data_IF_117310001206
#
_entry.id   IF_117310001206
#
_cell.length_a   1.000
_cell.length_b   1.000
_cell.length_c   1.000
_cell.angle_alpha   90.00
_cell.angle_beta   90.00
_cell.angle_gamma   90.00
#
_symmetry.space_group_name_H-M   'P 1'
#
loop_
_entity.id
_entity.type
_entity.pdbx_description
1 polymer ?
#
# COMPACT_ATOMS: atom_id res chain seq x y z
N UNK A 1 -0.38 -12.06 -18.68
CA UNK A 1 0.70 -12.40 -18.59
C UNK A 1 1.03 -11.18 -19.55
N UNK A 2 2.59 -10.47 -19.27
CA UNK A 2 2.29 -9.26 -19.97
C UNK A 2 4.23 -9.52 -20.03
N UNK A 3 4.73 -9.08 -21.75
CA UNK A 3 6.18 -9.29 -22.11
C UNK A 3 6.93 -7.93 -21.46
N UNK A 4 7.99 -8.04 -21.14
CA UNK A 4 9.55 -7.64 -20.74
C UNK A 4 9.98 -7.24 -22.42
N UNK A 5 9.89 -5.79 -22.64
CA UNK A 5 10.52 -5.55 -23.98
C UNK A 5 11.56 -3.74 -23.61
N UNK A 6 12.80 -4.39 -24.07
CA UNK A 6 13.52 -3.44 -23.61
C UNK A 6 13.49 -3.04 -22.31
N UNK A 7 13.74 -3.82 -21.07
CA UNK A 7 13.92 -3.71 -19.46
C UNK A 7 12.82 -2.76 -19.54
N UNK A 8 11.54 -2.61 -20.10
CA UNK A 8 10.39 -2.48 -19.70
C UNK A 8 8.86 -3.09 -19.47
N UNK A 9 8.00 -2.86 -19.24
CA UNK A 9 6.96 -3.43 -19.30
C UNK A 9 5.70 -2.59 -18.87
N UNK A 10 3.85 -2.68 -19.05
CA UNK A 10 3.22 -1.86 -18.54
C UNK A 10 2.15 -2.97 -17.91
N UNK A 11 1.62 -2.61 -16.64
CA UNK A 11 0.41 -3.72 -16.35
C UNK A 11 -0.17 -2.79 -16.22
N UNK A 12 -1.47 -3.17 -16.73
CA UNK A 12 -3.09 -2.40 -16.52
C UNK A 12 -3.94 -3.44 -15.87
N UNK A 13 -3.98 -3.37 -14.87
CA UNK A 13 -5.18 -4.18 -13.33
C UNK A 13 -6.16 -3.40 -12.94
N UNK A 14 -7.72 -4.00 -13.26
CA UNK A 14 -8.87 -3.65 -12.86
C UNK A 14 -9.48 -4.44 -12.01
N UNK A 15 -9.95 -3.50 -10.98
CA UNK A 15 -10.60 -4.24 -9.59
C UNK A 15 -12.07 -4.94 -10.30
N UNK A 16 -13.05 -5.29 -10.50
CA UNK A 16 -14.41 -5.76 -10.74
C UNK A 16 -15.35 -5.93 -9.64
N UNK A 17 -14.73 -5.49 -8.26
CA UNK A 17 -15.40 -5.47 -7.14
C UNK A 17 -15.42 -4.18 -6.83
N UNK A 18 -15.08 -3.51 -7.41
CA UNK A 18 -14.60 -2.22 -7.04
C UNK A 18 -14.28 -1.53 -5.53
N UNK A 19 -13.52 -2.37 -5.25
CA UNK A 19 -12.28 -1.80 -3.95
C UNK A 19 -11.67 -0.61 -4.11
N UNK A 20 -11.86 0.13 -3.21
CA UNK A 20 -11.08 1.41 -2.84
C UNK A 20 -9.06 1.25 -3.31
N UNK A 21 -8.80 0.45 -3.00
CA UNK A 21 -7.50 -0.70 -3.60
C UNK A 21 -7.47 -2.18 -3.54
N UNK A 22 -6.33 -2.82 -3.81
CA UNK A 22 -5.89 -3.67 -4.30
C UNK A 22 -5.03 -4.32 -4.32
N UNK A 23 -3.95 -4.46 -3.17
CA UNK A 23 -2.37 -4.95 -3.09
C UNK A 23 -2.43 -6.40 -3.87
N UNK A 24 -1.23 -5.95 -4.58
CA UNK A 24 -1.06 -6.70 -5.77
C UNK A 24 0.59 -7.24 -5.74
N UNK A 25 0.75 -8.36 -6.17
CA UNK A 25 2.55 -8.28 -7.07
C UNK A 25 2.89 -8.55 -8.09
N UNK A 26 3.83 -8.20 -8.77
CA UNK A 26 4.41 -8.45 -9.69
C UNK A 26 5.69 -9.32 -9.60
N UNK A 27 6.15 -10.17 -10.61
CA UNK A 27 6.80 -11.26 -10.31
C UNK A 27 7.50 -11.69 -11.58
N UNK A 28 8.70 -12.11 -12.23
CA UNK A 28 9.28 -12.25 -13.39
C UNK A 28 9.22 -14.17 -13.38
N UNK A 29 8.63 -14.30 -14.65
CA UNK A 29 8.54 -15.96 -14.30
C UNK A 29 9.56 -16.18 -15.76
N UNK A 30 10.57 -16.79 -15.48
CA UNK A 30 11.37 -17.10 -17.06
C UNK A 30 10.84 -18.44 -18.42
N UNK A 31 10.00 -19.03 -17.30
CA UNK A 31 9.36 -20.34 -17.69
C UNK A 31 8.14 -19.86 -18.69
N UNK A 32 7.53 -18.97 -18.53
CA UNK A 32 6.44 -18.08 -19.01
C UNK A 32 5.19 -19.41 -18.76
N UNK A 33 4.94 -20.32 -17.91
CA UNK A 33 4.06 -21.41 -17.35
C UNK A 33 3.83 -21.61 -16.28
N UNK A 34 4.38 -20.49 -15.30
CA UNK A 34 4.00 -20.91 -13.95
C UNK A 34 2.40 -20.46 -13.50
N UNK A 35 1.83 -21.86 -12.96
CA UNK A 35 0.19 -21.50 -12.57
C UNK A 35 -0.41 -21.02 -11.29
N UNK A 36 -0.84 -20.57 -10.72
CA UNK A 36 -1.09 -20.04 -9.83
C UNK A 36 -1.54 -21.09 -8.59
N UNK A 37 -1.41 -22.08 -8.84
CA UNK A 37 -1.11 -23.48 -7.43
C UNK A 37 0.11 -23.11 -7.17
N UNK A 38 1.10 -23.25 -8.29
CA UNK A 38 2.51 -22.70 -7.81
C UNK A 38 3.23 -21.58 -7.40
N UNK A 39 2.30 -20.47 -7.92
CA UNK A 39 2.67 -19.48 -7.78
C UNK A 39 2.21 -19.33 -6.10
N UNK A 40 1.15 -19.75 -5.78
CA UNK A 40 0.67 -20.21 -3.84
C UNK A 40 1.48 -21.20 -3.21
N UNK A 41 1.92 -22.09 -3.70
CA UNK A 41 3.00 -22.87 -3.11
C UNK A 41 4.26 -22.52 -2.88
N UNK A 42 5.21 -21.64 -4.11
CA UNK A 42 6.37 -20.80 -3.60
C UNK A 42 5.82 -19.63 -2.46
N UNK A 43 5.25 -19.05 -2.43
CA UNK A 43 4.67 -17.97 -1.31
C UNK A 43 4.32 -18.69 -0.22
N UNK A 44 3.73 -19.69 0.04
CA UNK A 44 3.32 -20.38 1.21
C UNK A 44 4.48 -21.30 1.82
N UNK A 45 5.54 -21.88 0.96
CA UNK A 45 6.61 -22.46 1.35
C UNK A 45 8.12 -21.56 1.70
N UNK A 46 7.52 -19.98 1.44
CA UNK A 46 8.82 -19.62 2.02
C UNK A 46 9.58 -18.89 0.88
N UNK A 47 9.36 -19.37 -0.57
CA UNK A 47 10.53 -19.41 -1.63
C UNK A 47 10.52 -18.27 -1.72
N UNK A 48 9.34 -17.66 -2.27
CA UNK A 48 9.09 -16.38 -2.65
C UNK A 48 8.58 -15.35 -1.51
N UNK A 49 9.07 -14.44 -1.02
CA UNK A 49 8.93 -13.88 -0.01
C UNK A 49 9.02 -12.67 -0.59
N UNK A 50 7.90 -11.84 -0.23
CA UNK A 50 6.97 -10.34 -0.43
C UNK A 50 8.40 -9.46 0.28
N UNK A 51 8.85 -8.59 -0.54
CA UNK A 51 9.83 -7.35 0.29
C UNK A 51 11.19 -8.26 -0.31
N UNK A 52 11.22 -9.43 -0.93
CA UNK A 52 12.93 -9.98 -1.69
C UNK A 52 12.74 -9.29 -2.43
N UNK A 53 14.00 -10.19 -3.18
CA UNK A 53 14.15 -9.65 -4.76
C UNK A 53 13.43 -9.76 -5.60
N UNK A 54 12.96 -10.86 -5.80
CA UNK A 54 11.77 -11.88 -6.73
C UNK A 54 10.35 -11.02 -6.78
N UNK A 55 10.12 -10.37 -5.95
CA UNK A 55 8.85 -9.60 -5.70
C UNK A 55 8.49 -8.20 -5.33
N UNK A 56 8.36 -7.49 -6.77
CA UNK A 56 7.54 -5.60 -6.34
C UNK A 56 6.00 -5.98 -5.69
N UNK A 57 6.10 -5.47 -5.11
CA UNK A 57 4.75 -4.93 -4.57
C UNK A 57 4.07 -3.27 -5.11
N UNK A 58 2.90 -3.70 -5.58
CA UNK A 58 1.90 -2.75 -5.71
C UNK A 58 0.80 -2.95 -5.69
N UNK A 59 -0.09 -1.48 -5.73
CA UNK A 59 -1.29 -1.34 -5.80
C UNK A 59 -1.97 -1.77 -7.15
N UNK A 60 -3.01 -2.38 -7.47
CA UNK A 60 -3.29 -2.53 -8.75
C UNK A 60 -3.68 -1.16 -9.31
N UNK A 61 -3.20 -0.92 -10.56
CA UNK A 61 -3.12 0.59 -11.57
C UNK A 61 -2.39 0.59 -12.41
N UNK A 62 -2.95 1.43 -13.39
CA UNK A 62 -2.11 1.53 -15.01
C UNK A 62 -0.54 1.74 -14.23
N UNK A 63 0.09 1.02 -14.61
CA UNK A 63 1.49 1.03 -14.48
C UNK A 63 3.03 0.83 -15.35
N UNK A 64 3.60 1.54 -15.62
CA UNK A 64 4.88 1.41 -16.17
C UNK A 64 5.87 1.53 -15.40
N UNK A 65 6.98 0.18 -15.67
CA UNK A 65 8.56 -0.33 -14.84
C UNK A 65 9.54 -0.09 -15.76
N UNK A 66 10.46 0.19 -15.35
CA UNK A 66 12.11 -0.37 -15.83
C UNK A 66 12.63 -1.38 -14.80
N UNK A 67 13.09 -2.10 -15.65
CA UNK A 67 14.08 -3.63 -14.59
C UNK A 67 15.53 -3.11 -15.01
N UNK A 68 16.06 -3.01 -14.50
CA UNK A 68 17.63 -3.36 -14.91
C UNK A 68 18.07 -4.38 -14.72
N UNK A 69 17.80 -5.22 -13.24
CA UNK A 69 17.92 -6.58 -13.00
C UNK A 69 16.91 -6.95 -12.88
N UNK A 70 16.55 -8.29 -13.79
CA UNK A 70 15.01 -9.24 -13.57
C UNK A 70 15.05 -10.32 -12.36
N UNK A 71 16.29 -10.79 -11.87
CA UNK A 71 16.37 -11.33 -10.67
C UNK A 71 16.22 -10.46 -9.40
N UNK A 72 16.09 -9.05 -9.50
CA UNK A 72 15.72 -8.17 -8.61
C UNK A 72 14.50 -6.81 -9.19
N UNK A 73 13.45 -8.08 -9.18
CA UNK A 73 12.19 -7.18 -9.63
C UNK A 73 11.52 -6.27 -8.89
N UNK A 74 12.34 -6.29 -6.88
CA UNK A 74 11.81 -5.57 -6.16
C UNK A 74 12.62 -3.65 -6.23
N UNK A 75 13.20 -3.60 -6.90
CA UNK A 75 13.97 -2.58 -7.92
C UNK A 75 13.57 -1.75 -8.75
N UNK A 76 12.79 -2.31 -9.35
CA UNK A 76 11.97 -1.91 -10.75
C UNK A 76 11.44 -0.41 -10.07
N UNK A 77 11.49 0.11 -11.16
CA UNK A 77 11.25 2.04 -11.07
C UNK A 77 10.03 2.13 -11.77
N UNK A 78 9.43 3.09 -11.15
CA UNK A 78 8.21 3.56 -11.89
C UNK A 78 8.43 4.44 -12.85
N UNK A 79 8.67 4.56 -14.43
CA UNK A 79 8.82 5.06 -15.06
C UNK A 79 7.64 6.16 -15.52
N UNK A 80 6.19 5.55 -15.50
CA UNK A 80 4.82 6.15 -15.79
C UNK A 80 3.83 5.37 -15.38
N UNK A 81 2.72 6.28 -14.91
CA UNK A 81 1.28 6.01 -14.25
C UNK A 81 1.57 5.73 -12.75
N UNK A 82 1.64 4.50 -12.21
CA UNK A 82 1.46 4.06 -11.10
C UNK A 82 1.56 5.26 -9.80
N UNK A 83 0.53 6.15 -9.58
CA UNK A 83 0.56 6.90 -8.25
C UNK A 83 0.39 6.75 -7.02
N UNK A 84 -0.73 5.41 -6.89
CA UNK A 84 -1.08 4.98 -5.73
C UNK A 84 0.09 3.61 -5.40
N UNK A 85 0.83 3.41 -6.22
CA UNK A 85 1.59 2.57 -5.61
C UNK A 85 3.03 3.38 -5.25
N UNK A 86 3.53 4.65 -5.96
CA UNK A 86 3.89 5.59 -5.33
C UNK A 86 3.85 5.86 -3.86
N UNK A 87 2.87 6.40 -3.55
CA UNK A 87 2.05 6.97 -2.41
C UNK A 87 1.74 6.01 -1.48
N UNK A 88 1.89 4.88 -2.07
CA UNK A 88 2.21 3.39 -0.80
C UNK A 88 3.76 3.45 -0.33
N UNK A 89 4.21 3.51 -1.60
CA UNK A 89 5.67 3.41 -0.78
C UNK A 89 5.84 4.63 -0.25
N UNK A 90 5.87 5.69 -0.26
CA UNK A 90 5.59 6.90 0.71
C UNK A 90 5.63 6.92 1.75
N UNK A 91 4.00 6.38 1.53
CA UNK A 91 3.59 5.79 3.38
C UNK A 91 4.32 5.00 4.01
N UNK A 92 4.95 3.87 3.36
CA UNK A 92 5.67 3.02 4.34
C UNK A 92 7.13 3.33 4.98
N UNK A 93 7.83 4.42 4.20
CA UNK A 93 8.64 5.07 4.41
C UNK A 93 8.68 5.94 5.57
N UNK A 94 7.54 6.99 5.87
CA UNK A 94 6.93 7.88 6.75
C UNK A 94 6.67 7.02 7.84
N UNK A 95 5.71 5.53 7.48
CA UNK A 95 5.72 4.74 8.70
C UNK A 95 6.98 4.48 9.61
N UNK A 96 8.24 3.70 8.58
CA UNK A 96 9.63 3.33 9.27
C UNK A 96 9.97 4.69 9.93
N UNK A 97 10.15 5.31 9.32
CA UNK A 97 10.60 6.57 9.49
C UNK A 97 10.09 6.85 11.27
N UNK A 98 8.77 7.31 11.16
CA UNK A 98 8.02 7.94 12.57
C UNK A 98 8.41 9.04 11.96
N UNK A 99 8.32 9.83 13.30
CA UNK A 99 8.71 11.03 13.43
C UNK A 99 7.52 12.10 13.23
N UNK A 100 6.27 11.68 13.47
CA UNK A 100 5.13 12.24 12.93
C UNK A 100 4.75 12.25 11.27
N UNK A 101 6.06 11.85 10.83
CA UNK A 101 5.88 11.93 9.22
C UNK A 101 4.57 11.49 8.41
N UNK A 102 3.95 10.51 9.08
CA UNK A 102 2.89 9.85 8.57
C UNK A 102 1.75 10.98 8.49
N UNK A 103 1.96 12.30 9.28
CA UNK A 103 0.67 13.42 9.20
C UNK A 103 1.38 14.14 7.93
N UNK A 104 2.46 14.36 7.50
CA UNK A 104 3.02 15.53 6.55
C UNK A 104 2.17 14.30 5.21
N UNK A 105 2.50 13.17 5.32
CA UNK A 105 1.75 12.36 3.86
C UNK A 105 0.48 12.65 4.24
N UNK A 106 -0.12 12.33 5.03
CA UNK A 106 -2.23 12.82 5.07
C UNK A 106 -2.05 13.89 4.32
N UNK A 107 -1.48 15.01 4.97
CA UNK A 107 -2.15 15.93 4.32
C UNK A 107 -1.31 16.54 2.99
N UNK A 108 -0.44 15.98 2.73
CA UNK A 108 -0.08 15.70 1.46
C UNK A 108 -1.11 15.32 0.23
N UNK A 109 -1.43 14.58 0.51
CA UNK A 109 -2.46 13.45 -0.36
C UNK A 109 -3.63 12.82 0.21
N UNK A 110 -4.87 13.78 0.49
CA UNK A 110 -5.96 14.11 1.59
C UNK A 110 -7.00 13.13 1.12
N UNK A 111 -7.05 13.40 -0.36
CA UNK A 111 -7.74 12.53 -1.20
C UNK A 111 -7.64 11.08 -2.10
N UNK A 112 -6.39 10.67 -0.75
CA UNK A 112 -5.93 9.39 -1.55
C UNK A 112 -6.12 8.21 -1.09
N UNK A 113 -6.57 7.03 -1.66
CA UNK A 113 -6.89 6.13 -1.03
C UNK A 113 -5.95 5.29 0.05
N UNK A 114 -4.91 6.21 0.12
CA UNK A 114 -3.86 5.28 0.58
C UNK A 114 -3.76 6.06 2.20
N UNK A 115 -3.70 7.56 1.91
CA UNK A 115 -4.35 8.04 3.15
C UNK A 115 -5.10 7.55 3.96
N UNK A 116 -6.48 7.46 3.44
CA UNK A 116 -7.71 6.63 4.00
C UNK A 116 -6.94 5.18 4.69
N UNK A 117 -6.67 4.36 4.11
CA UNK A 117 -5.61 3.22 4.33
C UNK A 117 -4.95 3.35 5.93
N UNK A 118 -4.14 4.91 5.31
CA UNK A 118 -2.90 5.05 6.77
C UNK A 118 -3.59 4.99 7.89
N UNK A 119 -4.38 5.91 8.04
CA UNK A 119 -5.68 6.34 9.39
C UNK A 119 -6.38 5.21 9.82
N UNK A 120 -6.75 4.35 8.92
CA UNK A 120 -7.44 3.12 9.24
C UNK A 120 -6.30 2.39 10.03
N UNK A 121 -5.61 2.19 9.57
CA UNK A 121 -4.27 1.14 10.11
C UNK A 121 -4.10 1.97 11.89
N UNK A 122 -3.85 3.26 11.55
CA UNK A 122 -3.83 3.72 13.06
C UNK A 122 -4.98 3.70 14.05
N UNK A 123 -5.56 3.72 13.44
CA UNK A 123 -7.15 3.45 14.27
C UNK A 123 -7.49 2.22 14.86
N UNK A 124 -6.83 1.53 13.76
CA UNK A 124 -6.79 0.03 14.04
C UNK A 124 -6.30 -0.14 15.37
N UNK A 125 -4.87 0.26 15.37
CA UNK A 125 -4.09 0.13 16.84
C UNK A 125 -4.93 1.14 18.02
N UNK A 126 -5.37 1.93 17.54
CA UNK A 126 -5.93 2.54 18.93
C UNK A 126 -6.69 1.91 19.84
N UNK A 127 -7.43 0.36 20.01
CA UNK A 127 -8.00 -0.06 20.84
C UNK A 127 -6.82 -0.59 22.06
N UNK A 128 -5.49 -0.70 21.52
CA UNK A 128 -4.53 -1.71 22.17
C UNK A 128 -3.57 -0.67 23.10
N UNK A 129 -2.78 -1.14 24.15
CA UNK A 129 -2.01 -0.86 24.80
C UNK A 129 -0.63 -0.47 24.62
N UNK A 130 -0.80 0.57 23.63
CA UNK A 130 0.34 0.96 22.60
C UNK A 130 0.10 2.76 22.21
N UNK A 131 -1.16 3.02 22.80
CA UNK A 131 -1.37 4.42 22.06
C UNK A 131 -0.53 5.03 22.21
N UNK A 132 0.46 5.78 23.39
CA UNK A 132 1.55 6.39 23.53
C UNK A 132 2.68 6.17 22.52
N UNK A 133 2.86 5.25 22.59
CA UNK A 133 4.01 4.79 21.32
C UNK A 133 3.51 5.16 19.58
N UNK A 134 2.11 4.63 19.21
CA UNK A 134 1.68 5.40 18.51
C UNK A 134 1.58 6.70 18.39
N UNK A 135 0.89 7.56 18.98
CA UNK A 135 0.65 8.87 18.87
C UNK A 135 2.53 9.47 18.72
N UNK A 136 3.11 9.47 19.44
CA UNK A 136 4.44 9.99 19.37
C UNK A 136 4.68 9.56 18.45
N UNK A 137 5.07 8.16 17.60
CA UNK A 137 5.55 8.29 16.22
C UNK A 137 4.71 8.46 14.87
N UNK A 138 3.24 8.47 15.22
CA UNK A 138 2.32 8.39 14.03
C UNK A 138 1.34 9.66 14.26
N UNK A 139 1.45 10.47 15.09
CA UNK A 139 0.04 11.23 15.39
C UNK A 139 -1.37 10.25 16.07
N UNK A 140 -1.82 10.88 16.61
CA UNK A 140 -3.12 9.95 16.67
C UNK A 140 -4.40 9.56 15.53
N UNK A 141 -5.20 8.67 15.29
CA UNK A 141 -6.34 8.75 14.44
C UNK A 141 -6.80 9.72 14.25
N UNK A 142 -7.60 10.81 15.47
CA UNK A 142 -8.20 11.88 14.91
C UNK A 142 -7.60 12.84 14.11
N UNK A 143 -6.17 13.43 14.76
CA UNK A 143 -5.48 13.94 13.81
C UNK A 143 -5.25 13.82 12.45
N UNK A 144 -4.92 12.44 11.94
CA UNK A 144 -5.03 12.45 10.96
C UNK A 144 -6.35 12.00 9.78
N UNK A 145 -7.29 11.94 10.96
CA UNK A 145 -8.49 11.83 10.10
C UNK A 145 -9.38 13.05 9.24
N UNK A 146 -9.02 14.22 10.41
CA UNK A 146 -9.57 15.81 9.76
C UNK A 146 -8.55 16.45 9.17
N UNK A 147 -7.30 15.71 8.64
CA UNK A 147 -6.05 16.12 7.43
C UNK A 147 -6.95 15.45 6.43
N UNK A 148 -7.77 14.55 6.39
CA UNK A 148 -8.29 13.58 4.66
C UNK A 148 -9.42 14.45 4.30
N UNK A 149 -9.71 14.26 3.16
CA UNK A 149 -10.39 15.44 2.63
C UNK A 149 -11.82 15.13 3.03
N UNK A 150 -12.72 15.99 2.57
CA UNK A 150 -14.28 15.93 2.84
C UNK A 150 -14.68 14.49 2.29
N UNK A 151 -14.52 14.14 1.16
CA UNK A 151 -14.98 12.80 0.11
C UNK A 151 -14.65 11.95 0.95
N UNK A 152 -13.30 11.84 1.75
CA UNK A 152 -12.69 10.90 1.67
C UNK A 152 -13.35 10.36 3.18
N UNK A 153 -13.47 11.55 4.04
CA UNK A 153 -14.15 11.26 5.10
C UNK A 153 -15.40 10.71 5.34
N UNK A 154 -16.17 11.09 4.54
CA UNK A 154 -17.56 11.24 4.00
C UNK A 154 -17.75 9.93 3.58
N UNK A 155 -16.98 8.80 2.91
CA UNK A 155 -16.99 7.82 2.24
C UNK A 155 -17.30 6.45 3.17
N UNK A 156 -17.44 5.44 2.69
CA UNK A 156 -17.99 4.34 3.55
C UNK A 156 -16.59 4.01 4.12
N UNK A 157 -15.59 4.14 4.04
CA UNK A 157 -14.40 3.56 4.74
C UNK A 157 -14.06 4.32 5.70
N UNK A 158 -14.26 6.12 5.65
CA UNK A 158 -14.18 7.15 6.22
C UNK A 158 -14.67 7.40 7.19
N UNK A 159 -16.11 6.94 7.20
CA UNK A 159 -17.58 7.06 8.27
C UNK A 159 -16.90 5.57 8.82
N UNK A 160 -16.19 4.27 8.53
CA UNK A 160 -16.23 3.18 9.49
C UNK A 160 -14.74 3.51 10.53
N UNK A 161 -13.94 4.53 10.02
CA UNK A 161 -12.37 4.90 10.39
C UNK A 161 -13.44 5.80 11.67
N UNK A 162 -14.13 6.54 11.50
CA UNK A 162 -14.88 7.79 11.90
C UNK A 162 -15.22 6.79 13.70
N UNK A 163 -16.16 5.66 13.36
CA UNK A 163 -16.23 4.75 14.69
C UNK A 163 -15.47 4.30 15.02
N UNK A 164 -14.41 3.97 14.13
CA UNK A 164 -12.96 3.05 15.18
C UNK A 164 -12.54 3.86 16.31
N UNK A 165 -12.34 5.21 15.83
CA UNK A 165 -11.97 6.35 16.35
C UNK A 165 -12.99 6.53 18.25
N UNK A 166 -14.10 6.53 17.56
CA UNK A 166 -14.82 6.75 18.63
C UNK A 166 -15.06 5.34 19.46
N UNK A 167 -14.74 4.66 19.52
CA UNK A 167 -14.67 3.14 20.45
C UNK A 167 -13.36 3.68 21.02
N UNK A 168 -12.70 3.52 20.15
CA UNK A 168 -11.15 3.63 21.07
C UNK A 168 -11.15 4.59 21.97
N UNK A 169 -11.43 5.75 22.23
CA UNK A 169 -11.30 6.91 22.60
C UNK A 169 -12.31 6.41 24.15
N UNK A 170 -13.32 5.82 24.53
CA UNK A 170 -14.22 4.76 25.34
C UNK A 170 -13.23 3.98 26.35
N UNK A 171 -12.03 3.71 25.94
CA UNK A 171 -11.40 2.62 26.67
C UNK A 171 -9.79 3.23 26.91
#
# INVERSE_FOLDING_TARGET
MVPIVNNTFTFSGTDSIGRLYVPTCLFIDSRDNITKEELKSKITQMVWYMGRSRLKRILLEDVKFSIENKEIMNTAKIIEGGRLTREWDEKNECVSKGDRSLIDFVQKHPDSPVSLIAVLEIAKFWKLPIKEKITNKWGTPNELFVLLSKDSQNSSMGLSIKQLIAEGDKL
#
